data_IF_851540902307
#
_entry.id   IF_851540902307
#
_cell.length_a   1.000
_cell.length_b   1.000
_cell.length_c   1.000
_cell.angle_alpha   90.00
_cell.angle_beta   90.00
_cell.angle_gamma   90.00
#
_symmetry.space_group_name_H-M   'P 1'
#
loop_
_entity.id
_entity.type
_entity.pdbx_description
1 polymer ?
#
# COMPACT_ATOMS: atom_id res chain seq x y z
N UNK A 1 10.18 -7.89 -11.68
CA UNK A 1 9.22 -8.20 -12.54
C UNK A 1 7.57 -7.66 -12.78
N UNK A 2 7.19 -7.02 -13.52
CA UNK A 2 5.50 -6.56 -13.69
C UNK A 2 4.78 -7.69 -14.08
N UNK A 3 3.89 -7.99 -13.63
CA UNK A 3 2.99 -8.72 -13.63
C UNK A 3 1.14 -8.14 -13.65
N UNK A 4 0.59 -8.76 -14.24
CA UNK A 4 -0.98 -8.28 -14.37
C UNK A 4 -1.77 -9.69 -13.98
N UNK A 5 -2.25 -9.64 -12.94
CA UNK A 5 -3.09 -10.73 -12.38
C UNK A 5 -4.15 -11.51 -13.37
N UNK A 6 -4.59 -10.18 -13.28
CA UNK A 6 -6.21 -10.05 -14.31
C UNK A 6 -5.79 -10.51 -15.85
N UNK A 7 -4.96 -10.27 -16.47
CA UNK A 7 -4.79 -11.12 -17.79
C UNK A 7 -3.87 -12.75 -17.56
N UNK A 8 -2.93 -12.87 -15.99
CA UNK A 8 -2.34 -13.97 -15.84
C UNK A 8 -1.12 -13.74 -16.67
N UNK A 9 -0.52 -12.37 -17.06
CA UNK A 9 0.99 -12.41 -17.96
C UNK A 9 1.66 -11.52 -17.07
N UNK A 10 3.03 -11.78 -17.33
CA UNK A 10 4.06 -11.21 -16.25
C UNK A 10 4.96 -10.60 -17.57
N UNK A 11 6.05 -10.01 -17.56
CA UNK A 11 7.12 -9.12 -18.30
C UNK A 11 8.46 -8.81 -17.23
N UNK A 12 9.56 -9.61 -17.74
CA UNK A 12 10.64 -9.26 -17.21
C UNK A 12 11.32 -7.97 -17.04
N UNK A 13 11.23 -6.93 -16.82
CA UNK A 13 12.10 -5.53 -16.87
C UNK A 13 13.47 -5.65 -16.97
N UNK A 14 14.13 -4.65 -18.43
CA UNK A 14 15.39 -4.84 -18.12
C UNK A 14 15.97 -4.26 -17.23
N UNK A 15 17.39 -4.92 -16.47
CA UNK A 15 18.19 -4.72 -15.62
C UNK A 15 17.90 -2.97 -15.37
N UNK A 16 17.95 -2.52 -14.02
CA UNK A 16 18.32 -0.90 -13.48
C UNK A 16 19.32 -0.84 -14.02
N UNK A 17 20.09 0.47 -14.36
CA UNK A 17 21.45 0.80 -14.31
C UNK A 17 21.75 1.08 -12.60
N UNK A 18 23.06 0.94 -12.52
CA UNK A 18 23.43 0.97 -10.88
C UNK A 18 23.58 2.26 -10.88
N UNK A 19 22.91 3.31 -10.06
CA UNK A 19 22.54 4.23 -9.94
C UNK A 19 21.64 4.94 -8.99
N UNK A 20 21.61 4.50 -7.64
CA UNK A 20 21.03 4.75 -6.32
C UNK A 20 21.07 5.14 -5.40
N UNK A 21 20.47 5.89 -4.87
CA UNK A 21 21.41 6.67 -3.61
C UNK A 21 22.28 5.26 -2.60
N UNK A 22 23.49 5.82 -2.51
CA UNK A 22 24.39 5.05 -2.01
C UNK A 22 23.81 4.38 -0.93
N UNK A 23 23.83 3.04 -0.41
CA UNK A 23 23.94 2.39 0.96
C UNK A 23 22.04 2.35 0.58
N UNK A 24 21.35 2.84 -0.08
CA UNK A 24 20.00 2.44 0.07
C UNK A 24 19.45 1.87 -0.67
N UNK A 25 18.58 0.71 -0.18
CA UNK A 25 17.65 -0.07 -1.25
C UNK A 25 16.58 0.48 -2.33
N UNK A 26 16.30 0.30 -3.27
CA UNK A 26 14.84 0.54 -4.05
C UNK A 26 13.73 -0.34 -4.00
N UNK A 27 12.79 0.49 -3.64
CA UNK A 27 11.25 -0.15 -3.95
C UNK A 27 10.73 -0.06 -5.48
N UNK A 28 10.22 -0.93 -5.74
CA UNK A 28 9.26 -0.82 -7.18
C UNK A 28 8.07 -0.11 -7.46
N UNK A 29 7.59 0.70 -7.70
CA UNK A 29 6.35 1.49 -8.24
C UNK A 29 6.09 1.23 -9.13
N UNK A 30 4.43 0.41 -8.75
CA UNK A 30 4.17 0.58 -10.44
C UNK A 30 3.18 1.67 -10.89
N UNK A 31 3.37 3.27 -12.09
CA UNK A 31 2.38 4.30 -12.07
C UNK A 31 1.58 3.33 -13.46
N UNK A 32 0.80 2.90 -13.53
CA UNK A 32 -0.53 2.54 -14.41
C UNK A 32 -2.13 2.81 -14.60
N UNK A 33 -2.09 3.51 -15.65
CA UNK A 33 -4.06 3.37 -15.67
C UNK A 33 -4.16 3.07 -16.89
N UNK A 34 -4.82 1.67 -17.15
CA UNK A 34 -5.12 1.32 -18.40
C UNK A 34 -6.68 2.21 -18.72
N UNK A 35 -7.00 3.15 -18.28
CA UNK A 35 -8.41 3.98 -18.67
C UNK A 35 -7.84 5.05 -19.80
N UNK A 36 -6.28 5.13 -19.53
CA UNK A 36 -5.50 6.61 -20.12
C UNK A 36 -4.53 6.15 -20.87
N UNK A 37 -4.00 5.01 -20.62
CA UNK A 37 -2.50 4.52 -21.60
C UNK A 37 -2.35 3.41 -21.43
N UNK A 38 -2.16 2.08 -22.41
CA UNK A 38 -1.92 0.53 -22.58
C UNK A 38 -0.57 0.20 -21.80
N UNK A 39 0.09 2.14 -21.80
CA UNK A 39 1.65 1.85 -21.10
C UNK A 39 1.95 2.31 -19.66
N UNK A 40 2.62 1.77 -18.95
CA UNK A 40 3.14 1.31 -17.84
C UNK A 40 4.76 2.40 -17.39
N UNK A 41 4.26 3.22 -16.29
CA UNK A 41 5.87 2.91 -16.13
C UNK A 41 6.46 2.67 -14.64
N UNK A 42 7.83 2.28 -14.28
CA UNK A 42 8.30 1.68 -13.04
C UNK A 42 9.30 2.60 -12.66
N UNK A 43 8.87 3.17 -11.27
CA UNK A 43 9.70 3.92 -10.65
C UNK A 43 10.52 2.95 -9.65
N UNK A 44 11.91 3.37 -9.18
CA UNK A 44 13.12 2.89 -8.51
C UNK A 44 12.87 4.28 -7.18
N UNK A 45 12.12 3.88 -5.60
CA UNK A 45 12.09 4.56 -4.89
C UNK A 45 12.81 4.19 -3.84
N UNK A 46 13.50 5.38 -3.12
CA UNK A 46 15.20 4.88 -2.20
C UNK A 46 13.73 4.37 -0.98
N UNK A 47 14.38 3.34 -0.06
CA UNK A 47 14.48 3.04 0.84
C UNK A 47 15.34 3.16 2.12
N UNK A 48 15.22 4.12 3.27
CA UNK A 48 15.98 4.39 4.47
C UNK A 48 16.07 3.29 5.15
N UNK A 49 17.71 2.56 4.72
CA UNK A 49 17.94 1.77 5.34
C UNK A 49 17.60 1.60 7.06
N UNK A 50 17.60 0.52 7.51
CA UNK A 50 17.31 0.51 9.24
C UNK A 50 18.78 1.12 9.97
N UNK A 51 19.95 1.00 9.52
CA UNK A 51 21.13 1.39 9.67
C UNK A 51 21.72 2.06 8.47
N UNK A 52 22.00 3.39 8.73
CA UNK A 52 23.20 4.04 8.03
C UNK A 52 24.58 3.53 7.98
N UNK A 53 24.55 3.52 6.57
CA UNK A 53 25.98 3.07 6.14
C UNK A 53 27.09 4.68 6.56
N UNK A 54 28.46 4.11 6.83
CA UNK A 54 29.72 5.04 6.68
C UNK A 54 29.63 5.76 5.34
N UNK A 55 29.50 5.32 4.00
CA UNK A 55 29.53 6.05 2.92
C UNK A 55 28.61 6.92 2.76
N UNK A 56 27.22 6.72 3.31
CA UNK A 56 26.35 8.05 2.36
C UNK A 56 26.54 9.42 3.19
N UNK A 57 26.06 10.38 2.38
CA UNK A 57 26.53 11.93 2.65
C UNK A 57 24.77 12.14 3.67
N UNK A 58 24.18 11.17 4.41
CA UNK A 58 22.61 11.22 5.30
C UNK A 58 23.35 11.04 6.19
N UNK A 59 22.69 12.04 7.65
CA UNK A 59 22.90 11.82 8.70
C UNK A 59 21.76 11.24 9.23
N UNK A 60 21.12 10.99 10.85
CA UNK A 60 20.43 10.69 11.38
C UNK A 60 19.02 11.63 11.40
N UNK A 61 19.89 13.00 11.51
CA UNK A 61 18.94 14.22 11.69
C UNK A 61 18.70 15.10 10.33
N UNK A 62 19.08 14.19 9.00
CA UNK A 62 18.81 14.22 7.39
C UNK A 62 17.26 14.20 7.77
N UNK A 63 16.56 15.50 6.58
CA UNK A 63 15.48 15.66 6.39
C UNK A 63 15.08 14.40 5.02
N UNK A 64 14.06 13.72 5.57
CA UNK A 64 13.60 12.92 4.82
C UNK A 64 11.99 12.76 4.30
N UNK A 65 11.89 12.69 2.80
CA UNK A 65 12.19 11.97 2.22
C UNK A 65 13.19 13.79 1.75
N UNK A 66 14.87 13.40 0.67
CA UNK A 66 15.16 14.95 0.66
C UNK A 66 14.66 15.88 0.07
N UNK A 67 15.30 16.56 0.16
CA UNK A 67 14.82 18.32 -0.81
C UNK A 67 14.19 17.79 -2.25
N UNK A 68 15.31 17.13 -3.26
CA UNK A 68 15.50 16.66 -4.22
C UNK A 68 16.11 15.43 -3.88
N UNK A 69 16.09 14.14 -4.57
CA UNK A 69 16.94 13.25 -4.94
C UNK A 69 16.38 12.50 -6.59
N UNK A 70 17.69 12.05 -7.50
CA UNK A 70 17.74 11.17 -8.50
C UNK A 70 16.87 9.85 -8.47
N UNK A 71 15.85 9.30 -8.65
CA UNK A 71 15.45 8.37 -9.54
C UNK A 71 15.59 7.44 -10.47
N UNK A 72 15.40 6.16 -10.86
CA UNK A 72 15.74 5.62 -12.09
C UNK A 72 13.81 5.27 -12.41
N UNK A 73 13.58 5.61 -13.46
CA UNK A 73 12.06 5.20 -14.42
C UNK A 73 12.42 4.43 -15.52
N UNK A 74 11.72 3.23 -14.92
CA UNK A 74 11.48 2.46 -16.89
C UNK A 74 10.08 3.13 -17.06
N UNK A 75 10.21 3.32 -18.53
CA UNK A 75 9.03 3.14 -19.47
C UNK A 75 8.73 2.16 -20.26
N UNK A 76 7.86 1.77 -20.24
CA UNK A 76 6.94 0.93 -21.42
C UNK A 76 6.75 0.88 -22.69
N UNK A 77 6.79 2.61 -23.00
CA UNK A 77 6.95 3.22 -24.40
C UNK A 77 7.92 2.54 -25.12
N UNK A 78 9.41 3.12 -24.22
CA UNK A 78 10.92 3.03 -25.05
C UNK A 78 11.42 1.88 -24.84
N UNK A 79 10.66 1.39 -23.75
CA UNK A 79 11.42 -0.20 -22.93
C UNK A 79 12.68 0.01 -22.16
N UNK A 80 12.73 0.99 -22.06
CA UNK A 80 14.44 1.81 -21.21
C UNK A 80 14.21 2.62 -19.94
N UNK A 81 15.39 1.99 -18.99
CA UNK A 81 15.83 3.40 -17.65
C UNK A 81 15.74 4.60 -18.40
N UNK A 82 15.39 5.40 -17.30
CA UNK A 82 16.10 6.89 -17.62
C UNK A 82 16.12 7.45 -16.14
N UNK A 83 16.71 8.43 -15.82
CA UNK A 83 17.67 9.22 -14.85
C UNK A 83 16.35 10.13 -14.83
N UNK A 84 15.41 10.45 -13.25
CA UNK A 84 14.46 11.53 -13.43
C UNK A 84 14.82 12.32 -12.17
N UNK A 85 15.25 13.22 -12.20
CA UNK A 85 15.37 14.50 -10.42
C UNK A 85 14.02 14.70 -10.18
N UNK A 86 13.55 14.23 -9.12
CA UNK A 86 12.39 14.57 -7.88
C UNK A 86 12.84 15.68 -7.12
N UNK A 87 11.77 16.40 -6.89
CA UNK A 87 12.34 18.16 -6.52
C UNK A 87 10.91 18.13 -5.39
N UNK A 88 11.27 17.84 -4.25
CA UNK A 88 10.32 18.11 -2.78
C UNK A 88 9.16 19.60 -3.00
N UNK A 89 7.94 19.82 -2.72
CA UNK A 89 7.12 20.58 -2.85
C UNK A 89 6.76 20.36 -1.29
N UNK A 90 7.21 21.40 -0.44
CA UNK A 90 6.31 21.48 0.99
C UNK A 90 7.35 20.38 1.91
N UNK A 91 7.25 20.52 3.53
CA UNK A 91 7.52 19.78 4.51
C UNK A 91 8.03 18.41 4.20
N UNK A 92 9.03 18.04 4.63
CA UNK A 92 9.56 16.48 4.89
C UNK A 92 8.83 16.21 5.98
N UNK A 93 8.47 14.52 5.90
CA UNK A 93 7.89 13.54 6.08
C UNK A 93 8.55 13.58 8.03
N UNK A 94 9.60 13.85 8.20
CA UNK A 94 10.74 14.06 9.28
C UNK A 94 12.08 13.96 9.00
N UNK A 95 13.24 13.52 10.37
CA UNK A 95 14.21 13.26 9.80
C UNK A 95 14.07 11.76 9.49
N UNK A 96 15.83 11.34 9.29
CA UNK A 96 15.60 9.72 8.69
C UNK A 96 15.59 8.94 10.00
N UNK A 97 16.07 9.67 10.91
CA UNK A 97 15.41 8.72 12.54
C UNK A 97 14.72 8.34 12.33
N UNK A 98 13.23 9.23 12.44
CA UNK A 98 12.08 8.67 12.24
C UNK A 98 11.57 7.83 11.48
N UNK A 99 12.21 7.56 10.37
CA UNK A 99 12.44 6.62 9.39
C UNK A 99 12.76 5.15 9.52
N UNK A 100 13.84 5.55 10.57
CA UNK A 100 14.96 3.90 11.55
C UNK A 100 14.24 4.04 12.76
N UNK A 101 13.23 4.71 13.27
CA UNK A 101 12.85 4.12 14.93
C UNK A 101 12.31 2.54 14.25
N UNK A 102 12.07 2.03 15.75
CA UNK A 102 11.71 0.12 15.58
C UNK A 102 9.57 0.95 16.05
N UNK A 103 9.27 2.06 15.97
CA UNK A 103 8.08 2.44 16.11
C UNK A 103 7.57 2.46 14.13
N UNK A 104 8.46 3.30 13.57
CA UNK A 104 8.58 3.08 11.82
C UNK A 104 8.16 1.44 11.45
N UNK A 105 7.15 0.89 11.10
CA UNK A 105 6.94 -0.24 10.46
C UNK A 105 7.70 0.13 9.46
N UNK A 106 8.47 -1.46 9.27
CA UNK A 106 8.60 -1.50 7.78
C UNK A 106 7.26 -2.35 7.24
N UNK A 107 6.66 -1.26 6.44
CA UNK A 107 5.84 -1.96 5.82
C UNK A 107 5.66 -3.17 5.37
N UNK A 108 5.06 -4.31 5.11
CA UNK A 108 6.08 -5.65 4.95
C UNK A 108 5.86 -5.55 2.87
N UNK A 109 4.63 -4.60 3.05
CA UNK A 109 4.73 -3.91 1.72
C UNK A 109 4.50 -2.40 1.19
N UNK A 110 5.21 -1.63 0.80
CA UNK A 110 4.95 -0.63 0.28
C UNK A 110 3.81 -0.27 -0.55
N UNK A 111 2.14 0.23 -0.20
CA UNK A 111 1.31 0.30 -0.88
C UNK A 111 1.62 1.43 -2.04
N UNK A 112 1.25 1.44 -3.30
CA UNK A 112 1.63 2.46 -4.40
C UNK A 112 -0.13 2.37 -5.16
N UNK A 113 -0.31 4.08 -5.18
CA UNK A 113 -1.51 3.95 -6.19
C UNK A 113 -1.30 5.04 -7.25
N UNK A 114 -1.77 4.72 -8.52
CA UNK A 114 -1.75 5.59 -9.23
C UNK A 114 -3.19 6.30 -9.44
N UNK A 115 -3.44 7.56 -9.25
CA UNK A 115 -4.84 8.24 -9.42
C UNK A 115 -4.93 9.44 -9.94
N UNK A 116 -5.60 10.05 -11.10
CA UNK A 116 -5.41 11.08 -11.73
C UNK A 116 -4.08 11.86 -11.66
N UNK A 117 -3.40 10.92 -12.41
CA UNK A 117 -1.98 11.42 -13.04
C UNK A 117 -0.36 11.37 -12.58
N UNK A 118 -0.95 11.12 -10.82
CA UNK A 118 -0.04 11.32 -9.72
C UNK A 118 0.14 10.06 -9.26
N UNK A 119 1.33 9.33 -8.39
CA UNK A 119 1.43 7.77 -7.63
C UNK A 119 1.32 8.60 -6.55
N UNK A 120 0.96 7.74 -5.62
CA UNK A 120 0.77 7.98 -4.30
C UNK A 120 1.36 6.80 -3.82
N UNK A 121 2.52 6.93 -2.94
CA UNK A 121 3.22 5.87 -1.90
C UNK A 121 3.45 5.93 -0.89
N UNK A 122 3.22 4.88 -0.27
CA UNK A 122 3.13 4.88 1.10
C UNK A 122 4.55 4.42 1.92
N UNK A 123 5.37 5.11 2.73
CA UNK A 123 6.36 5.76 3.08
C UNK A 123 7.09 5.22 4.50
N UNK A 124 7.94 4.69 5.14
CA UNK A 124 7.99 4.05 6.88
C UNK A 124 7.96 4.81 7.89
N UNK A 125 7.40 5.93 7.89
CA UNK A 125 6.72 6.44 8.91
C UNK A 125 5.23 6.52 9.05
N UNK A 126 4.63 6.42 7.79
CA UNK A 126 3.03 5.59 7.42
C UNK A 126 2.71 7.06 6.67
N UNK A 127 3.76 8.05 6.42
CA UNK A 127 3.52 9.27 5.24
C UNK A 127 3.06 8.49 4.12
N UNK A 128 2.52 9.85 2.91
CA UNK A 128 2.63 9.21 1.86
C UNK A 128 2.88 10.30 0.66
N UNK A 129 3.47 9.80 0.19
CA UNK A 129 4.67 10.39 -1.20
C UNK A 129 3.90 10.91 -1.90
N UNK A 130 3.46 11.95 -2.82
CA UNK A 130 2.26 12.11 -3.70
C UNK A 130 3.19 12.73 -4.84
N UNK A 131 3.47 11.92 -5.86
CA UNK A 131 4.51 12.54 -6.82
C UNK A 131 4.07 12.69 -8.48
N UNK A 132 4.13 13.99 -9.11
CA UNK A 132 3.66 14.21 -10.09
C UNK A 132 4.56 13.72 -11.14
N UNK A 133 4.54 12.80 -12.16
CA UNK A 133 5.28 12.40 -12.98
C UNK A 133 5.60 13.47 -14.36
N UNK A 134 4.69 13.82 -14.60
CA UNK A 134 4.79 14.82 -15.80
C UNK A 134 5.99 16.23 -15.61
N UNK A 135 6.31 16.40 -13.78
CA UNK A 135 7.39 17.64 -13.88
C UNK A 135 7.91 17.13 -13.00
N UNK A 136 8.59 15.96 -12.38
CA UNK A 136 9.29 15.26 -11.51
C UNK A 136 9.27 16.42 -10.11
N UNK A 137 7.80 16.98 -9.95
CA UNK A 137 7.41 17.33 -8.46
C UNK A 137 6.94 16.35 -7.28
N UNK A 138 7.48 16.65 -6.17
CA UNK A 138 6.74 15.38 -5.17
C UNK A 138 6.20 16.49 -4.12
N UNK A 139 5.21 15.71 -3.09
CA UNK A 139 4.64 16.19 -1.75
C UNK A 139 4.79 15.11 -0.91
N UNK A 140 4.66 15.42 0.31
CA UNK A 140 4.65 14.72 1.28
C UNK A 140 3.22 15.40 2.39
N UNK A 141 2.61 13.96 2.02
CA UNK A 141 1.59 14.16 3.15
C UNK A 141 1.09 13.35 3.93
N UNK A 142 0.68 13.96 5.94
CA UNK A 142 1.16 13.31 6.59
C UNK A 142 -0.11 12.17 6.87
N UNK A 143 -0.10 11.75 7.66
CA UNK A 143 -1.10 10.41 7.83
C UNK A 143 -2.18 11.29 8.33
N UNK A 144 -3.38 10.71 8.78
CA UNK A 144 -4.67 11.62 9.37
C UNK A 144 -4.35 11.66 10.58
N UNK A 145 -3.84 10.24 11.59
CA UNK A 145 -4.24 10.68 12.97
C UNK A 145 -2.25 10.06 13.08
N UNK A 146 -1.88 10.34 14.44
CA UNK A 146 -0.49 9.58 14.94
C UNK A 146 -1.19 8.03 14.60
N UNK A 147 0.34 7.48 14.63
CA UNK A 147 0.00 6.14 14.36
C UNK A 147 0.80 5.09 15.52
N UNK A 148 0.53 3.89 16.80
CA UNK A 148 0.93 3.45 17.03
C UNK A 148 1.74 2.13 16.23
N UNK A 149 2.42 1.35 17.31
CA UNK A 149 2.57 -0.19 16.76
C UNK A 149 1.76 -1.07 16.46
N UNK A 150 0.74 -0.90 17.18
CA UNK A 150 -0.39 -1.71 16.73
C UNK A 150 -1.69 -1.12 15.77
N UNK A 151 -1.44 -0.07 14.80
CA UNK A 151 -1.82 -0.05 14.08
C UNK A 151 -1.26 -0.21 12.29
N UNK A 152 -2.58 -0.44 11.60
CA UNK A 152 -2.14 -0.89 9.98
C UNK A 152 -2.76 -0.12 9.27
N UNK A 153 -1.54 0.57 8.50
CA UNK A 153 -1.91 1.83 7.31
C UNK A 153 -2.36 0.82 5.92
N UNK A 154 -3.03 1.01 5.43
CA UNK A 154 -3.32 0.49 4.04
C UNK A 154 -3.87 1.73 3.00
N UNK A 155 -3.44 2.21 2.09
CA UNK A 155 -4.01 2.78 0.63
C UNK A 155 -4.25 2.22 -0.24
N UNK A 156 -5.51 2.71 -1.07
CA UNK A 156 -6.25 2.66 -1.68
C UNK A 156 -7.08 3.35 -2.96
N UNK A 157 -7.62 3.02 -3.72
CA UNK A 157 -8.65 4.17 -4.69
C UNK A 157 -9.95 3.63 -4.94
N UNK A 158 -10.82 4.33 -5.26
CA UNK A 158 -12.28 4.38 -5.72
C UNK A 158 -12.64 5.57 -6.63
N UNK A 159 -13.85 5.04 -7.09
CA UNK A 159 -14.37 6.81 -8.24
C UNK A 159 -14.20 7.51 -7.22
N UNK A 160 -14.72 7.59 -5.78
CA UNK A 160 -14.39 9.18 -5.05
C UNK A 160 -13.22 9.55 -4.77
N UNK A 161 -11.94 8.89 -5.05
CA UNK A 161 -10.78 9.45 -4.82
C UNK A 161 -9.99 8.20 -3.74
N UNK A 162 -8.80 8.91 -3.35
CA UNK A 162 -7.87 8.23 -2.63
C UNK A 162 -8.47 7.90 -1.09
N UNK A 163 -7.99 6.94 -0.95
CA UNK A 163 -8.21 6.67 0.88
C UNK A 163 -7.51 5.83 1.41
N UNK A 164 -7.38 6.35 2.50
CA UNK A 164 -6.60 5.12 3.99
C UNK A 164 -7.35 4.23 4.46
N UNK A 165 -6.75 2.81 4.61
CA UNK A 165 -7.62 2.46 6.32
C UNK A 165 -6.57 2.29 7.20
N UNK A 166 -7.21 2.19 8.00
CA UNK A 166 -6.28 2.40 9.61
C UNK A 166 -6.82 1.32 10.21
N UNK A 167 -6.44 -0.07 10.61
CA UNK A 167 -6.42 -0.58 11.41
C UNK A 167 -5.75 -1.10 12.75
N UNK A 168 -6.83 -0.89 14.34
CA UNK A 168 -6.06 -0.87 14.91
C UNK A 168 -6.32 -2.29 15.59
N UNK A 169 -5.10 -2.37 16.35
CA UNK A 169 -5.07 -4.39 16.29
C UNK A 169 -5.38 -4.11 18.33
N UNK A 170 -5.47 -3.03 19.32
CA UNK A 170 -5.71 -2.85 19.83
C UNK A 170 -6.89 -3.49 20.87
N UNK A 171 -7.51 -3.50 21.85
CA UNK A 171 -8.44 -4.27 22.27
C UNK A 171 -9.52 -3.81 21.47
N UNK A 172 -10.07 -2.65 20.91
CA UNK A 172 -10.92 -2.13 20.11
C UNK A 172 -11.39 -2.77 19.17
N UNK A 173 -10.37 -2.88 18.37
CA UNK A 173 -9.71 -3.61 16.29
C UNK A 173 -10.90 -2.85 16.06
N UNK A 174 -10.25 -1.63 16.12
CA UNK A 174 -11.12 -0.18 15.39
C UNK A 174 -10.77 -0.07 13.91
N UNK A 175 -11.82 -0.18 13.06
CA UNK A 175 -11.69 0.29 11.80
C UNK A 175 -11.89 2.06 11.38
N UNK A 176 -11.13 2.92 10.93
CA UNK A 176 -11.04 3.79 10.65
C UNK A 176 -11.03 4.00 8.88
N UNK A 177 -12.01 4.67 8.03
CA UNK A 177 -11.64 4.53 6.73
C UNK A 177 -11.88 6.47 6.46
N UNK A 178 -10.66 6.77 5.82
CA UNK A 178 -10.14 8.20 5.41
C UNK A 178 -9.85 8.61 3.55
N UNK A 179 -10.85 9.48 3.99
CA UNK A 179 -11.00 9.95 2.09
C UNK A 179 -9.73 11.49 2.23
N UNK A 180 -8.67 10.97 1.15
CA UNK A 180 -8.19 12.34 0.78
C UNK A 180 -8.80 13.42 -0.40
N UNK A 181 -8.69 14.59 0.38
CA UNK A 181 -9.17 15.34 -0.92
C UNK A 181 -8.17 16.94 -0.22
N UNK A 182 -8.09 17.46 -1.90
CA UNK A 182 -7.51 18.57 -2.00
C UNK A 182 -8.82 20.01 -1.98
N UNK A 183 -8.51 20.44 -0.75
CA UNK A 183 -9.30 21.80 -0.40
C UNK A 183 -8.34 23.63 -0.52
N UNK A 184 -8.68 23.54 -1.37
CA UNK A 184 -8.38 25.29 -1.51
C UNK A 184 -6.33 24.87 -1.87
N UNK A 185 -5.96 23.74 -2.50
CA UNK A 185 -4.23 23.29 -3.02
C UNK A 185 -3.86 22.50 -1.55
N UNK A 186 -4.69 22.43 -0.24
CA UNK A 186 -3.91 21.71 0.33
C UNK A 186 -4.44 19.87 0.40
N UNK A 187 -4.35 19.02 0.68
CA UNK A 187 -4.31 17.91 0.99
C UNK A 187 -5.25 17.75 2.75
N UNK A 188 -6.03 17.34 2.25
CA UNK A 188 -6.95 17.15 3.58
C UNK A 188 -7.84 15.67 4.20
N UNK A 189 -7.47 15.06 5.23
CA UNK A 189 -7.95 13.88 5.19
C UNK A 189 -9.28 14.28 5.89
N UNK A 190 -10.41 13.63 5.32
CA UNK A 190 -11.79 13.73 5.90
C UNK A 190 -12.22 12.27 6.24
N UNK A 191 -12.13 12.04 7.63
CA UNK A 191 -12.69 10.24 8.06
C UNK A 191 -14.49 10.12 7.60
N UNK A 192 -14.23 9.11 6.88
CA UNK A 192 -15.82 8.77 6.25
C UNK A 192 -16.11 7.52 7.46
N UNK A 193 -15.10 6.26 7.56
CA UNK A 193 -15.79 5.21 8.42
C UNK A 193 -15.06 5.08 9.55
N UNK A 194 -16.04 4.84 11.00
CA UNK A 194 -15.58 4.92 11.93
C UNK A 194 -16.30 3.97 12.80
N UNK A 195 -15.83 2.53 13.28
CA UNK A 195 -15.84 1.17 13.31
C UNK A 195 -15.44 0.34 14.52
N UNK A 196 -15.85 -0.16 15.12
CA UNK A 196 -15.60 -1.50 15.45
C UNK A 196 -15.72 -2.87 14.58
N UNK A 197 -14.76 -3.48 14.53
CA UNK A 197 -14.80 -4.67 14.09
C UNK A 197 -14.64 -5.65 15.55
N UNK A 198 -14.89 -5.50 16.39
CA UNK A 198 -14.77 -6.32 17.41
C UNK A 198 -16.14 -7.94 17.05
N UNK A 199 -17.26 -7.38 16.62
CA UNK A 199 -18.18 -8.33 16.47
C UNK A 199 -18.03 -9.44 15.33
N UNK A 200 -17.13 -8.36 14.19
CA UNK A 200 -16.54 -9.55 12.49
C UNK A 200 -15.51 -10.45 13.29
N UNK A 201 -14.47 -9.69 14.16
CA UNK A 201 -13.31 -10.57 15.04
C UNK A 201 -14.08 -11.98 15.79
N UNK A 202 -15.14 -11.66 16.68
CA UNK A 202 -15.66 -12.46 17.38
C UNK A 202 -16.53 -13.84 16.65
N UNK A 203 -17.29 -13.34 15.28
CA UNK A 203 -17.83 -13.93 14.52
C UNK A 203 -17.14 -15.16 13.57
N UNK A 204 -15.57 -14.57 13.64
CA UNK A 204 -14.28 -15.39 13.09
C UNK A 204 -13.60 -16.44 14.18
N UNK A 205 -14.24 -16.14 15.49
CA UNK A 205 -13.86 -16.64 16.58
C UNK A 205 -14.31 -17.84 17.06
N UNK A 206 -15.72 -17.55 16.59
CA UNK A 206 -16.74 -18.84 16.80
C UNK A 206 -16.90 -19.87 15.55
N UNK A 207 -16.39 -19.39 14.47
CA UNK A 207 -16.20 -20.14 13.25
C UNK A 207 -14.53 -20.98 13.17
N UNK A 208 -14.12 -20.32 14.11
CA UNK A 208 -12.74 -21.46 14.49
C UNK A 208 -12.67 -22.40 15.68
N UNK A 209 -13.84 -22.32 16.51
CA UNK A 209 -14.01 -22.65 17.37
C UNK A 209 -15.40 -24.41 17.36
N UNK A 210 -16.13 -23.74 15.93
CA UNK A 210 -16.80 -25.18 15.27
C UNK A 210 -15.74 -25.48 14.21
N UNK A 211 -15.19 -26.13 14.58
CA UNK A 211 -14.62 -27.76 13.94
C UNK A 211 -14.58 -27.43 12.20
N UNK A 212 -13.58 -26.36 11.98
CA UNK A 212 -12.68 -26.56 10.21
C UNK A 212 -11.79 -27.19 10.53
N UNK A 213 -11.64 -28.73 10.62
CA UNK A 213 -10.78 -29.85 10.42
C UNK A 213 -10.74 -29.86 8.58
N UNK A 214 -11.15 -29.40 8.45
CA UNK A 214 -11.53 -29.89 6.67
C UNK A 214 -10.17 -29.35 5.80
N UNK A 215 -9.36 -30.00 5.12
CA UNK A 215 -7.95 -29.40 4.19
C UNK A 215 -9.02 -27.92 3.90
N UNK A 216 -7.91 -26.99 3.91
CA UNK A 216 -7.96 -25.94 2.98
C UNK A 216 -8.01 -26.00 1.99
N UNK A 217 -8.98 -25.88 0.86
CA UNK A 217 -8.75 -26.49 -0.74
C UNK A 217 -8.72 -24.94 -1.36
N UNK A 218 -6.83 -24.77 -1.04
CA UNK A 218 -6.65 -23.87 -2.08
C UNK A 218 -6.67 -24.12 -3.47
N UNK A 219 -8.05 -23.51 -4.05
CA UNK A 219 -8.48 -23.32 -5.49
C UNK A 219 -7.29 -23.51 -6.63
N UNK A 220 -6.14 -24.22 -6.46
CA UNK A 220 -5.40 -24.56 -7.84
C UNK A 220 -6.33 -24.96 -8.57
N UNK A 221 -6.12 -25.31 -9.71
CA UNK A 221 -7.21 -25.67 -10.40
C UNK A 221 -6.69 -26.87 -10.53
N UNK A 222 -8.25 -26.94 -10.84
CA UNK A 222 -8.44 -28.86 -10.67
C UNK A 222 -7.89 -29.37 -12.42
N UNK A 223 -7.21 -29.98 -12.71
CA UNK A 223 -6.86 -30.94 -13.55
C UNK A 223 -7.13 -32.24 -12.92
N UNK A 224 -8.34 -33.10 -13.31
CA UNK A 224 -8.65 -34.14 -13.31
C UNK A 224 -8.10 -34.87 -14.28
N UNK A 225 -7.73 -36.25 -14.24
CA UNK A 225 -6.75 -37.20 -14.83
C UNK A 225 -7.49 -37.66 -16.21
N UNK A 226 -8.47 -37.10 -16.65
CA UNK A 226 -9.08 -37.15 -17.65
C UNK A 226 -9.59 -35.78 -18.46
N UNK A 227 -9.22 -35.40 -19.51
CA UNK A 227 -8.91 -34.18 -20.13
C UNK A 227 -10.41 -33.43 -20.56
N UNK A 228 -11.10 -32.78 -19.20
CA UNK A 228 -12.51 -31.51 -19.86
C UNK A 228 -12.20 -30.81 -18.71
N UNK A 229 -12.37 -29.45 -19.41
CA UNK A 229 -13.27 -28.90 -18.11
C UNK A 229 -14.13 -28.55 -18.15
N UNK A 230 -14.20 -28.14 -16.72
CA UNK A 230 -15.51 -27.41 -15.78
C UNK A 230 -14.96 -26.40 -16.29
N UNK A 231 -16.05 -25.62 -16.39
CA UNK A 231 -15.81 -23.97 -16.39
C UNK A 231 -16.84 -23.34 -15.14
N UNK A 232 -16.19 -23.16 -14.44
CA UNK A 232 -17.42 -22.29 -13.58
C UNK A 232 -16.71 -20.64 -13.41
N UNK A 233 -17.56 -19.75 -14.10
CA UNK A 233 -17.26 -18.05 -13.82
C UNK A 233 -17.72 -17.78 -12.58
N UNK A 234 -16.44 -17.61 -11.69
CA UNK A 234 -16.48 -17.19 -10.55
C UNK A 234 -16.15 -15.47 -10.54
N UNK A 235 -17.30 -15.09 -10.55
CA UNK A 235 -17.40 -13.15 -11.03
C UNK A 235 -17.70 -12.87 -9.34
N UNK A 236 -16.64 -13.05 -8.46
CA UNK A 236 -16.26 -12.39 -7.37
C UNK A 236 -16.15 -10.59 -7.82
N UNK A 237 -16.53 -9.83 -8.57
CA UNK A 237 -16.45 -8.72 -8.43
C UNK A 237 -16.96 -8.15 -6.53
N UNK A 238 -15.94 -7.49 -6.00
CA UNK A 238 -15.81 -6.23 -4.70
C UNK A 238 -16.48 -5.25 -5.11
N UNK A 239 -17.77 -5.08 -4.52
CA UNK A 239 -18.23 -3.61 -4.70
C UNK A 239 -17.98 -2.71 -3.34
N UNK A 240 -17.11 -1.79 -3.81
CA UNK A 240 -16.84 -1.11 -2.10
C UNK A 240 -17.97 -0.15 -1.81
N UNK A 241 -19.14 0.17 -2.51
CA UNK A 241 -19.85 1.21 -1.93
C UNK A 241 -21.49 0.50 -1.71
N UNK A 242 -21.36 -1.06 -1.64
CA UNK A 242 -22.21 -1.37 -0.50
C UNK A 242 -21.55 -2.30 0.58
N UNK A 243 -21.30 -1.15 1.51
CA UNK A 243 -20.96 -1.82 2.86
C UNK A 243 -22.32 -2.25 3.52
N UNK A 244 -21.95 -3.25 3.87
CA UNK A 244 -22.96 -4.18 5.06
C UNK A 244 -22.76 -3.74 6.15
N UNK A 245 -23.89 -2.80 7.09
CA UNK A 245 -23.99 -2.90 7.99
C UNK A 245 -24.54 -3.68 9.00
N UNK A 246 -23.46 -4.45 9.81
CA UNK A 246 -23.81 -5.49 10.57
C UNK A 246 -23.93 -5.22 12.09
N UNK A 247 -25.22 -4.73 12.59
CA UNK A 247 -25.73 -4.44 13.98
C UNK A 247 -25.20 -5.62 14.92
N UNK A 248 -24.62 -5.37 15.72
CA UNK A 248 -24.35 -6.26 16.79
C UNK A 248 -25.53 -6.40 17.90
N UNK A 249 -25.90 -7.89 18.20
CA UNK A 249 -26.10 -8.11 19.52
C UNK A 249 -25.46 -8.34 20.70
N UNK A 250 -25.41 -7.85 22.26
CA UNK A 250 -24.82 -7.62 22.72
C UNK A 250 -24.76 -9.33 23.75
N UNK A 251 -23.76 -9.91 24.03
CA UNK A 251 -23.41 -10.88 24.94
C UNK A 251 -22.57 -11.31 24.33
N UNK A 252 -21.42 -11.17 25.53
CA UNK A 252 -20.29 -12.03 26.33
C UNK A 252 -19.01 -12.34 25.10
N UNK A 253 -17.96 -12.17 26.45
CA UNK A 253 -16.20 -12.15 26.90
C UNK A 253 -16.15 -12.97 25.28
N UNK A 254 -14.94 -12.79 24.43
CA UNK A 254 -14.77 -13.45 23.29
C UNK A 254 -13.16 -13.86 23.88
N UNK A 255 -12.73 -15.04 23.83
CA UNK A 255 -10.98 -15.20 24.06
C UNK A 255 -10.13 -14.65 22.48
N UNK A 256 -9.00 -14.70 22.97
CA UNK A 256 -8.04 -14.11 21.95
C UNK A 256 -7.60 -15.04 20.77
N UNK A 257 -7.94 -15.20 19.78
CA UNK A 257 -8.00 -15.69 18.57
C UNK A 257 -7.27 -14.47 17.59
N UNK A 258 -5.83 -15.05 17.11
CA UNK A 258 -5.06 -14.24 16.26
C UNK A 258 -5.21 -14.25 14.99
N UNK A 259 -6.23 -13.84 14.63
CA UNK A 259 -6.56 -13.81 13.06
C UNK A 259 -5.88 -12.75 12.06
N UNK A 260 -5.11 -13.12 10.92
CA UNK A 260 -4.74 -12.44 9.74
C UNK A 260 -5.66 -11.94 9.12
N UNK A 261 -6.52 -10.75 9.08
CA UNK A 261 -7.23 -10.13 7.99
C UNK A 261 -6.71 -10.00 6.90
N UNK A 262 -6.51 -10.38 5.75
CA UNK A 262 -5.52 -10.23 4.18
C UNK A 262 -6.93 -9.67 3.64
N UNK A 263 -7.10 -8.14 3.10
CA UNK A 263 -7.56 -7.56 2.20
C UNK A 263 -6.80 -7.71 0.84
N UNK A 264 -7.24 -8.37 -0.12
CA UNK A 264 -6.71 -8.56 -1.58
C UNK A 264 -7.26 -7.28 -2.17
#
# INVERSE_FOLDING_TARGET
LVVNPATRQWVRLPQPPCAGLEDFADDMCLAFDPTVSPHYEVLLLPKVPHKLGSMTVFTEESEWPPSWYTIRVFSSRTWTWEERVLVRRGEAAGAIADMQSPRAREPEHRYTVYWKGELYVHCQNDSIMRITLSNGEYEVIKPPTSMDEFTEFYIGKSKKGLYCALIYKDRSYRLQVWLLSELRGKMEWGLKIDTSLVPVVAMFSWLSHEENSGPWILHGGNYDGDGKKVIVEDKCEWDFNNGILLEARDGDECDFVSGVLMFM
#
